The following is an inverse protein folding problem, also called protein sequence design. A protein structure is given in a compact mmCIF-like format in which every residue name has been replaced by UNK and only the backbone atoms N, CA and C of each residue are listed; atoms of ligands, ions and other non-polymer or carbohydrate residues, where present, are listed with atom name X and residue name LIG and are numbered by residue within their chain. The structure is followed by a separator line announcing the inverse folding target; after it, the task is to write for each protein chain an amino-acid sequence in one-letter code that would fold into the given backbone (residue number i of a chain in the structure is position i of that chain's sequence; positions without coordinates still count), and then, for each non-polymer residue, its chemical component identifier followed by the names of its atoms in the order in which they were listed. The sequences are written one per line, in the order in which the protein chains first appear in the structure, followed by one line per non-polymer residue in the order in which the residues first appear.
data_IF_772533188543
#
_entry.id   IF_772533188543
#
_cell.length_a   1.000
_cell.length_b   1.000
_cell.length_c   1.000
_cell.angle_alpha   90.00
_cell.angle_beta   90.00
_cell.angle_gamma   90.00
#
_symmetry.space_group_name_H-M   'P 1'
#
loop_
_entity.id
_entity.type
_entity.pdbx_description
1 polymer ?
#
# COMPACT_ATOMS: atom_id res chain seq x y z
N UNK A 1 -26.26 -8.04 -45.59
CA UNK A 1 -24.33 -8.16 -45.12
C UNK A 1 -23.50 -6.64 -45.81
N UNK A 2 -22.94 -6.29 -44.69
CA UNK A 2 -22.41 -4.96 -45.04
C UNK A 2 -20.66 -5.37 -44.76
N UNK A 3 -20.17 -5.28 -45.51
CA UNK A 3 -18.65 -5.89 -45.96
C UNK A 3 -17.89 -4.67 -44.94
N UNK A 4 -17.91 -4.65 -43.91
CA UNK A 4 -16.70 -3.39 -42.76
C UNK A 4 -15.71 -3.62 -43.46
N UNK A 5 -15.06 -2.38 -44.44
CA UNK A 5 -13.84 -1.88 -45.03
C UNK A 5 -13.20 -1.25 -44.09
N UNK A 6 -11.90 -2.20 -43.62
CA UNK A 6 -10.85 -1.70 -42.25
C UNK A 6 -9.93 -1.55 -42.92
N UNK A 7 -8.91 -0.54 -42.81
CA UNK A 7 -7.67 0.10 -42.94
C UNK A 7 -6.83 -0.65 -43.81
N UNK A 8 -6.18 -0.41 -44.84
CA UNK A 8 -4.48 -0.43 -45.37
C UNK A 8 -3.80 -0.59 -43.75
N UNK A 9 -2.55 -1.35 -44.01
CA UNK A 9 -1.51 -0.81 -42.69
C UNK A 9 -0.77 -0.13 -44.08
N UNK A 10 -0.13 0.87 -43.17
CA UNK A 10 0.57 2.04 -44.00
C UNK A 10 1.38 0.88 -43.45
N UNK A 11 2.74 0.41 -44.39
CA UNK A 11 4.18 0.30 -44.68
C UNK A 11 4.67 0.69 -43.52
N UNK A 12 5.01 0.08 -42.48
CA UNK A 12 5.99 0.66 -41.56
C UNK A 12 7.12 1.14 -42.31
N UNK A 13 8.38 1.87 -41.26
CA UNK A 13 9.46 1.96 -41.59
C UNK A 13 10.84 0.90 -41.46
N UNK A 14 10.72 0.24 -40.63
CA UNK A 14 11.38 -0.74 -41.00
C UNK A 14 10.76 -2.01 -41.94
N UNK A 15 11.79 -3.31 -41.81
CA UNK A 15 11.21 -4.14 -42.75
C UNK A 15 10.60 -5.46 -41.86
N UNK A 16 9.20 -6.06 -41.93
CA UNK A 16 8.27 -7.16 -41.01
C UNK A 16 8.66 -8.26 -41.16
N UNK A 17 9.36 -8.66 -42.32
CA UNK A 17 10.38 -9.98 -42.99
C UNK A 17 11.47 -10.38 -41.77
N UNK A 18 12.20 -9.01 -41.64
CA UNK A 18 13.20 -9.33 -40.66
C UNK A 18 12.80 -9.32 -38.98
N UNK A 19 11.51 -9.26 -38.77
CA UNK A 19 10.88 -9.43 -37.48
C UNK A 19 10.77 -10.82 -37.53
N UNK A 20 10.82 -11.40 -38.65
CA UNK A 20 10.10 -13.16 -38.44
C UNK A 20 8.91 -12.86 -38.63
N UNK A 21 8.17 -12.08 -39.42
CA UNK A 21 6.43 -11.95 -39.75
C UNK A 21 6.46 -12.07 -41.38
N UNK A 22 6.11 -13.26 -41.73
CA UNK A 22 5.94 -13.54 -43.58
C UNK A 22 4.90 -12.48 -44.31
N UNK A 23 4.70 -12.48 -45.38
CA UNK A 23 3.64 -11.72 -46.01
C UNK A 23 2.45 -12.61 -45.91
N UNK A 24 1.59 -11.79 -45.16
CA UNK A 24 0.37 -12.03 -44.71
C UNK A 24 0.08 -13.11 -43.65
N UNK A 25 1.09 -13.40 -43.23
CA UNK A 25 1.05 -13.54 -41.75
C UNK A 25 0.07 -12.79 -40.56
N UNK A 26 -0.69 -13.50 -39.78
CA UNK A 26 -1.61 -12.95 -38.91
C UNK A 26 -0.59 -11.80 -37.86
N UNK A 27 -0.43 -10.55 -37.90
CA UNK A 27 -0.21 -9.70 -36.73
C UNK A 27 -0.50 -10.26 -36.01
N UNK A 28 0.16 -10.07 -34.04
CA UNK A 28 -1.11 -10.16 -33.00
C UNK A 28 -1.63 -8.93 -33.11
N UNK A 29 -2.85 -9.69 -32.21
CA UNK A 29 -4.24 -8.60 -32.12
C UNK A 29 -3.99 -6.92 -31.70
N UNK A 30 -4.61 -5.88 -32.08
CA UNK A 30 -4.31 -4.59 -31.31
C UNK A 30 -5.30 -4.66 -29.91
N UNK A 31 -4.74 -4.71 -29.04
CA UNK A 31 -4.58 -4.27 -27.52
C UNK A 31 -6.05 -2.75 -27.97
N UNK A 32 -7.51 -3.12 -27.68
CA UNK A 32 -8.45 -2.04 -28.02
C UNK A 32 -8.25 -1.31 -26.23
N UNK A 33 -7.96 -1.86 -25.46
CA UNK A 33 -7.72 -1.31 -23.64
C UNK A 33 -6.49 -1.84 -23.21
N UNK A 34 -6.14 -1.20 -22.66
CA UNK A 34 -4.77 -1.32 -21.38
C UNK A 34 -5.21 -2.34 -20.56
N UNK A 35 -4.42 -2.64 -20.15
CA UNK A 35 -4.48 -4.05 -19.31
C UNK A 35 -4.69 -3.21 -17.69
N UNK A 36 -5.43 -3.95 -17.43
CA UNK A 36 -5.73 -3.57 -15.47
C UNK A 36 -4.64 -3.76 -14.62
N UNK A 37 -4.86 -2.78 -13.76
CA UNK A 37 -3.48 -2.50 -13.30
C UNK A 37 -3.02 -3.59 -11.77
N UNK A 38 -4.54 -5.00 -11.98
CA UNK A 38 -4.01 -5.73 -10.84
C UNK A 38 -4.68 -7.14 -12.25
N UNK A 39 -3.91 -7.70 -12.88
CA UNK A 39 -4.17 -8.90 -13.75
C UNK A 39 -4.88 -10.00 -12.20
N UNK A 40 -5.97 -11.07 -12.86
CA UNK A 40 -6.12 -11.81 -12.02
C UNK A 40 -4.77 -13.15 -11.77
N UNK A 41 -4.79 -13.55 -11.26
CA UNK A 41 -3.58 -14.54 -10.98
C UNK A 41 -4.15 -16.16 -11.05
N UNK A 42 -3.36 -16.77 -11.64
CA UNK A 42 -4.23 -18.78 -11.60
C UNK A 42 -4.17 -19.27 -10.19
N UNK A 43 -3.50 -18.78 -9.17
CA UNK A 43 -3.38 -19.28 -7.42
C UNK A 43 -3.57 -18.17 -7.02
N UNK A 44 -4.65 -18.73 -5.65
CA UNK A 44 -4.47 -17.62 -4.58
C UNK A 44 -3.55 -18.27 -3.21
N UNK A 45 -3.09 -17.35 -2.65
CA UNK A 45 -2.30 -17.37 -1.35
C UNK A 45 -3.40 -18.65 -0.55
N UNK A 46 -1.97 -19.67 0.36
CA UNK A 46 -2.73 -20.12 0.76
C UNK A 46 -3.70 -19.90 2.26
N UNK A 47 -4.69 -20.01 2.89
CA UNK A 47 -5.46 -19.73 4.10
C UNK A 47 -5.08 -20.06 5.22
N UNK A 48 -4.67 -19.00 6.20
CA UNK A 48 -4.20 -18.76 7.31
C UNK A 48 -4.41 -20.13 8.24
N UNK A 49 -3.64 -20.74 8.98
CA UNK A 49 -3.52 -22.12 9.91
C UNK A 49 -4.38 -21.10 11.20
N UNK A 50 -5.55 -22.23 11.42
CA UNK A 50 -6.44 -21.99 12.76
C UNK A 50 -6.27 -22.90 13.45
N UNK A 51 -6.36 -22.53 14.58
CA UNK A 51 -5.98 -23.38 16.47
C UNK A 51 -5.58 -22.54 17.56
N UNK A 52 -5.85 -22.86 18.33
CA UNK A 52 -5.61 -22.40 19.52
C UNK A 52 -3.79 -21.98 19.98
N UNK A 53 -3.30 -22.33 19.55
CA UNK A 53 -1.89 -22.20 19.51
C UNK A 53 -1.39 -20.54 18.57
N UNK A 54 -1.63 -20.83 17.26
CA UNK A 54 -2.11 -19.67 16.34
C UNK A 54 -2.80 -18.65 16.82
N UNK A 55 -3.54 -18.72 17.51
CA UNK A 55 -4.63 -17.91 18.10
C UNK A 55 -3.88 -17.18 19.54
N UNK A 56 -3.55 -17.43 19.93
CA UNK A 56 -3.16 -17.46 21.21
C UNK A 56 -1.61 -16.46 20.85
N UNK A 57 -0.49 -16.83 19.93
CA UNK A 57 0.48 -16.42 19.20
C UNK A 57 0.00 -14.93 18.75
N UNK A 58 -0.50 -14.81 17.90
CA UNK A 58 -1.87 -13.59 17.30
C UNK A 58 -2.23 -12.69 18.47
N UNK A 59 -3.01 -13.05 19.70
CA UNK A 59 -3.24 -12.40 20.40
C UNK A 59 -1.84 -11.98 21.69
N UNK A 60 -0.83 -12.52 21.66
CA UNK A 60 0.42 -12.23 22.38
C UNK A 60 1.32 -11.28 21.15
N UNK A 61 1.40 -11.75 20.09
CA UNK A 61 2.01 -10.30 19.33
C UNK A 61 1.27 -9.29 19.43
N UNK A 62 0.00 -8.53 18.80
CA UNK A 62 -1.05 -7.96 19.37
C UNK A 62 -0.35 -7.10 21.15
N UNK A 63 -0.58 -7.92 22.04
CA UNK A 63 0.13 -7.25 23.23
C UNK A 63 1.23 -7.03 23.50
N UNK A 64 2.23 -7.46 22.90
CA UNK A 64 3.60 -7.27 22.87
C UNK A 64 3.62 -6.19 22.25
N UNK A 65 3.19 -5.72 21.42
CA UNK A 65 3.05 -4.35 20.41
C UNK A 65 2.62 -2.80 21.04
N UNK A 66 1.72 -3.72 21.43
CA UNK A 66 0.95 -2.33 22.47
C UNK A 66 2.05 -2.45 24.16
N UNK A 67 3.18 -3.38 24.79
CA UNK A 67 3.72 -3.22 25.87
C UNK A 67 4.65 -2.01 25.41
N UNK A 68 5.41 -2.63 24.17
CA UNK A 68 6.63 -2.28 23.52
C UNK A 68 6.52 -1.16 23.12
N UNK A 69 5.35 -0.39 23.07
CA UNK A 69 4.94 1.31 22.91
C UNK A 69 5.39 2.12 24.25
N UNK A 70 4.83 1.55 24.76
CA UNK A 70 5.17 2.01 26.60
C UNK A 70 6.54 1.53 27.33
N UNK A 71 7.07 1.10 26.64
CA UNK A 71 8.64 1.15 26.87
C UNK A 71 9.40 2.25 26.84
N UNK A 72 10.69 2.35 27.76
CA UNK A 72 11.29 3.36 27.49
C UNK A 72 12.67 3.46 26.28
N UNK A 73 12.18 2.08 25.74
CA UNK A 73 12.77 1.46 24.33
C UNK A 73 12.28 2.31 23.68
N UNK A 74 11.05 2.74 23.47
CA UNK A 74 10.16 3.54 22.11
C UNK A 74 10.58 4.81 21.77
N UNK A 75 11.88 5.53 21.39
CA UNK A 75 12.18 6.25 21.22
C UNK A 75 10.77 7.37 20.15
N UNK A 76 10.11 7.91 20.73
CA UNK A 76 9.23 9.04 20.23
C UNK A 76 10.10 10.29 19.17
N UNK A 77 9.59 10.36 18.14
CA UNK A 77 10.22 11.49 16.89
C UNK A 77 10.01 12.85 17.87
N UNK A 78 10.78 13.64 18.42
CA UNK A 78 9.72 14.79 18.94
C UNK A 78 9.52 15.92 18.23
N UNK A 79 8.29 15.90 18.70
CA UNK A 79 7.19 17.06 17.85
C UNK A 79 8.00 18.66 17.88
N UNK A 80 8.55 18.49 16.67
CA UNK A 80 8.47 19.99 16.06
C UNK A 80 7.49 21.06 16.86
N UNK A 81 8.12 22.13 17.62
CA UNK A 81 6.85 22.86 17.90
C UNK A 81 6.35 23.71 17.75
N UNK A 82 5.14 23.44 17.75
CA UNK A 82 4.07 24.09 16.93
C UNK A 82 3.70 25.64 17.69
N UNK A 83 4.47 26.71 17.36
CA UNK A 83 4.33 28.12 18.37
C UNK A 83 2.73 28.38 18.54
N UNK A 84 2.00 27.85 18.45
CA UNK A 84 0.74 27.92 19.08
C UNK A 84 -0.46 26.96 20.09
N UNK A 85 1.03 26.44 20.78
CA UNK A 85 0.05 26.49 22.36
C UNK A 85 0.76 27.09 23.48
N UNK A 86 0.99 28.63 23.84
CA UNK A 86 1.11 29.14 25.02
C UNK A 86 -0.11 28.43 25.58
N UNK A 87 0.19 28.72 26.86
CA UNK A 87 -0.86 28.19 28.16
C UNK A 87 -0.81 26.49 28.52
N UNK A 88 -1.45 25.90 27.18
CA UNK A 88 -2.25 24.43 27.54
C UNK A 88 -0.71 23.63 27.88
N UNK A 89 -0.14 23.49 27.73
CA UNK A 89 1.41 22.60 27.56
C UNK A 89 2.04 22.79 28.55
N UNK A 90 1.60 24.19 29.98
CA UNK A 90 2.17 24.09 31.06
C UNK A 90 1.51 23.25 32.00
N UNK A 91 -0.16 23.13 31.59
CA UNK A 91 -0.91 22.23 32.31
C UNK A 91 -0.66 20.38 32.29
N UNK A 92 -0.15 20.33 31.61
CA UNK A 92 0.98 19.23 30.93
C UNK A 92 1.52 18.23 31.60
N UNK A 93 2.01 19.22 32.63
CA UNK A 93 3.49 18.69 33.40
C UNK A 93 2.47 18.20 34.98
N UNK A 94 2.60 17.17 35.39
CA UNK A 94 2.08 16.51 36.38
C UNK A 94 2.63 16.85 37.95
N UNK A 95 3.78 17.52 37.82
CA UNK A 95 3.97 17.82 38.50
C UNK A 95 3.69 19.52 39.12
N UNK A 96 3.20 20.02 38.43
CA UNK A 96 2.58 21.49 38.51
C UNK A 96 1.02 21.19 38.85
N UNK A 97 0.48 20.25 38.53
CA UNK A 97 -0.97 20.10 38.48
C UNK A 97 -0.92 19.72 40.03
N UNK A 98 -0.12 18.93 41.11
CA UNK A 98 -0.46 18.40 42.39
C UNK A 98 0.05 19.50 42.84
N UNK A 99 0.71 21.43 42.69
CA UNK A 99 1.13 22.40 43.06
C UNK A 99 -0.47 23.38 43.57
N UNK A 100 -0.99 23.05 42.56
CA UNK A 100 -2.53 24.25 42.44
C UNK A 100 -3.24 23.38 43.49
N UNK A 101 -3.64 22.05 43.30
CA UNK A 101 -4.68 21.37 44.20
C UNK A 101 -4.85 21.97 45.84
N UNK A 102 -3.01 21.77 46.31
CA UNK A 102 -3.00 21.89 48.06
C UNK A 102 -3.06 23.28 48.33
N UNK A 103 -3.30 24.16 46.97
CA UNK A 103 -3.52 25.75 47.40
C UNK A 103 -5.05 25.81 47.30
N UNK A 104 -6.06 25.47 47.18
CA UNK A 104 -7.48 25.29 47.74
C UNK A 104 -7.83 24.91 48.92
#
# INVERSE_FOLDING_TARGET
MAKNKGHGCAAYTFNIEVVRFGRGEKLPDVAMKPPTLFPDTDYKPVPLKTGNSEDNMLALKQELRDAMKRMPYHIEIPEEKQDTKGIYNQLCDPEKAFYYHKLI
#
